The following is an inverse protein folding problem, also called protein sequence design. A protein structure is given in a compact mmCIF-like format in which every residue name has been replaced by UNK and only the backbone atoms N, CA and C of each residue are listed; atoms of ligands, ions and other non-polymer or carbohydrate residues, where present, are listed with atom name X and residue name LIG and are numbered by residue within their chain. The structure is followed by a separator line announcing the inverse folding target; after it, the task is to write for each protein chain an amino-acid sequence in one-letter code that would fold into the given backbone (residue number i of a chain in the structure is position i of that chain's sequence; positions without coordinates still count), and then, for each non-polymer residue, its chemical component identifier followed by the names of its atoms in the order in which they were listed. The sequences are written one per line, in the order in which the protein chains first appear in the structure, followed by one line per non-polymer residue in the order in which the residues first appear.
data_IF_945895666569
#
_entry.id   IF_945895666569
#
_cell.length_a   1.000
_cell.length_b   1.000
_cell.length_c   1.000
_cell.angle_alpha   90.00
_cell.angle_beta   90.00
_cell.angle_gamma   90.00
#
_symmetry.space_group_name_H-M   'P 1'
#
loop_
_entity.id
_entity.type
_entity.pdbx_description
1 polymer ?
#
# COMPACT_ATOMS: atom_id res chain seq x y z
N UNK A 1 -36.79 7.30 -15.38
CA UNK A 1 -35.79 6.94 -15.83
C UNK A 1 -34.68 6.10 -15.86
N UNK A 2 -34.32 5.19 -15.87
CA UNK A 2 -33.35 4.19 -14.93
C UNK A 2 -32.24 4.28 -15.69
N UNK A 3 -31.10 5.22 -15.72
CA UNK A 3 -30.38 5.53 -15.74
C UNK A 3 -29.05 4.28 -15.34
N UNK A 4 -28.61 3.51 -16.33
CA UNK A 4 -27.72 2.52 -15.60
C UNK A 4 -26.34 3.63 -15.48
N UNK A 5 -25.30 2.27 -14.60
CA UNK A 5 -24.21 3.55 -14.29
C UNK A 5 -23.35 2.92 -15.55
N UNK A 6 -22.37 4.29 -15.80
CA UNK A 6 -21.78 4.16 -16.89
C UNK A 6 -19.83 3.36 -16.52
N UNK A 7 -18.91 2.74 -17.10
CA UNK A 7 -17.95 2.22 -16.47
C UNK A 7 -17.69 3.22 -15.89
N UNK A 8 -17.14 4.12 -15.85
CA UNK A 8 -16.77 5.29 -15.49
C UNK A 8 -17.39 5.69 -14.06
N UNK A 9 -18.53 6.06 -13.64
CA UNK A 9 -19.09 6.00 -12.32
C UNK A 9 -18.80 4.54 -11.57
N UNK A 10 -18.61 3.27 -12.07
CA UNK A 10 -18.53 2.14 -11.37
C UNK A 10 -16.84 2.31 -11.04
N UNK A 11 -15.49 3.10 -11.93
CA UNK A 11 -14.44 3.12 -11.82
C UNK A 11 -14.24 4.51 -10.52
N UNK A 12 -15.19 5.30 -10.63
CA UNK A 12 -15.21 6.48 -9.68
C UNK A 12 -15.70 5.87 -8.16
N UNK A 13 -16.51 5.12 -8.28
CA UNK A 13 -17.01 4.65 -6.96
C UNK A 13 -15.83 3.85 -6.51
N UNK A 14 -15.29 3.12 -6.85
CA UNK A 14 -14.03 1.98 -6.87
C UNK A 14 -13.01 2.68 -5.98
N UNK A 15 -12.58 3.62 -6.61
CA UNK A 15 -11.98 4.63 -6.17
C UNK A 15 -12.09 5.40 -4.88
N UNK A 16 -13.41 5.23 -4.96
CA UNK A 16 -13.91 6.48 -3.43
C UNK A 16 -14.04 5.14 -2.31
N UNK A 17 -14.14 4.14 -2.46
CA UNK A 17 -14.47 2.90 -1.42
C UNK A 17 -12.85 2.65 -1.29
N UNK A 18 -11.45 2.91 -2.12
CA UNK A 18 -10.21 2.53 -1.54
C UNK A 18 -9.79 3.93 -0.91
N UNK A 19 -10.21 5.02 -1.11
CA UNK A 19 -10.16 6.11 -0.40
C UNK A 19 -10.57 6.01 1.23
N UNK A 20 -11.93 5.61 1.33
CA UNK A 20 -12.51 5.18 2.66
C UNK A 20 -11.71 4.14 3.38
N UNK A 21 -11.19 3.26 2.80
CA UNK A 21 -10.48 2.22 3.36
C UNK A 21 -9.07 2.78 4.26
N UNK A 22 -8.53 3.29 3.29
CA UNK A 22 -7.33 4.31 3.67
C UNK A 22 -7.33 5.47 4.80
N UNK A 23 -8.73 5.76 5.06
CA UNK A 23 -8.94 6.43 6.22
C UNK A 23 -9.35 5.93 7.33
N UNK A 24 -9.77 4.74 7.12
CA UNK A 24 -10.00 3.80 8.24
C UNK A 24 -9.06 3.41 8.89
N UNK A 25 -7.94 2.84 8.00
CA UNK A 25 -6.52 2.60 8.47
C UNK A 25 -5.64 3.75 9.00
N UNK A 26 -6.09 4.78 8.74
CA UNK A 26 -5.55 6.43 9.31
C UNK A 26 -5.58 6.55 10.58
N UNK A 27 -7.11 6.37 10.62
CA UNK A 27 -7.76 6.10 12.25
C UNK A 27 -7.90 5.38 13.39
N UNK A 28 -6.98 4.25 12.63
CA UNK A 28 -6.18 3.07 13.53
C UNK A 28 -5.09 3.73 14.48
N UNK A 29 -4.20 5.39 13.70
CA UNK A 29 -3.51 5.71 14.68
C UNK A 29 -1.98 5.27 13.70
N UNK A 30 -1.92 4.37 12.95
CA UNK A 30 -1.08 4.07 12.38
C UNK A 30 -0.01 4.64 12.00
N UNK A 31 1.63 4.44 11.91
CA UNK A 31 2.93 5.50 12.38
C UNK A 31 3.41 4.67 10.98
N UNK A 32 4.22 5.34 10.47
CA UNK A 32 5.19 5.17 9.26
C UNK A 32 5.14 4.12 8.88
N UNK A 33 6.16 3.40 9.98
CA UNK A 33 6.79 1.25 9.72
C UNK A 33 5.23 1.19 9.62
N UNK A 34 4.45 1.43 10.30
CA UNK A 34 2.84 0.40 10.16
C UNK A 34 2.28 0.55 8.73
N UNK A 35 2.15 1.94 8.43
CA UNK A 35 1.90 2.19 6.55
C UNK A 35 2.56 1.09 5.85
N UNK A 36 4.19 0.84 5.58
CA UNK A 36 5.15 0.41 4.96
C UNK A 36 4.61 -0.90 4.92
N UNK A 37 4.67 -1.53 5.97
CA UNK A 37 4.39 -2.69 6.28
C UNK A 37 2.62 -3.55 5.81
N UNK A 38 1.82 -2.29 6.24
CA UNK A 38 0.36 -3.04 5.72
C UNK A 38 0.38 -2.74 3.78
N UNK A 39 1.31 -1.90 3.28
CA UNK A 39 1.27 -1.88 1.63
C UNK A 39 2.00 -3.13 1.37
N UNK A 40 2.56 -3.27 2.36
CA UNK A 40 3.47 -4.96 1.41
C UNK A 40 2.39 -5.85 2.04
N UNK A 41 1.83 -5.76 2.83
CA UNK A 41 1.09 -7.50 3.23
C UNK A 41 -0.13 -6.88 2.17
N UNK A 42 -0.61 -5.77 1.39
CA UNK A 42 -1.68 -5.88 1.04
C UNK A 42 -1.01 -6.28 -0.87
N UNK A 43 -0.06 -6.16 -0.71
CA UNK A 43 0.64 -6.04 -2.14
C UNK A 43 0.65 -7.87 -2.29
N UNK A 44 1.08 -8.51 -0.80
CA UNK A 44 0.95 -10.44 -1.39
C UNK A 44 -0.72 -10.71 -1.69
N UNK A 45 -1.14 -9.79 -1.65
CA UNK A 45 -2.48 -10.35 -1.72
C UNK A 45 -3.19 -9.92 -3.61
N UNK A 46 -2.22 -9.32 -4.24
CA UNK A 46 -2.59 -9.00 -5.49
C UNK A 46 -2.45 -10.28 -6.41
N UNK A 47 -3.74 -10.96 -7.29
CA UNK A 47 -3.59 -11.98 -8.45
C UNK A 47 -2.85 -11.92 -9.07
N UNK A 48 -2.11 -10.36 -9.70
CA UNK A 48 -1.09 -9.99 -10.19
C UNK A 48 0.21 -10.62 -10.23
N UNK A 49 1.19 -11.85 -10.13
CA UNK A 49 2.42 -12.20 -9.55
C UNK A 49 3.66 -11.44 -10.05
N UNK A 50 3.48 -10.58 -11.26
CA UNK A 50 4.73 -9.83 -11.17
C UNK A 50 4.36 -8.27 -10.66
N UNK A 51 3.22 -7.77 -10.40
CA UNK A 51 2.65 -6.62 -10.14
C UNK A 51 3.21 -6.75 -8.56
N UNK A 52 2.47 -7.77 -8.11
CA UNK A 52 2.85 -8.35 -6.61
C UNK A 52 4.52 -8.36 -6.09
N UNK A 53 5.05 -9.11 -6.86
CA UNK A 53 6.73 -9.14 -6.89
C UNK A 53 7.31 -7.65 -6.98
N UNK A 54 6.70 -6.64 -7.85
CA UNK A 54 7.39 -5.53 -8.30
C UNK A 54 6.84 -4.76 -6.67
N UNK A 55 6.09 -4.35 -6.68
CA UNK A 55 5.79 -3.49 -4.95
C UNK A 55 6.25 -4.49 -4.32
N UNK A 56 6.25 -5.70 -3.13
CA UNK A 56 6.92 -5.89 -2.81
C UNK A 56 8.68 -5.70 -2.62
N UNK A 57 9.19 -6.10 -3.69
CA UNK A 57 10.48 -5.66 -3.88
C UNK A 57 10.89 -4.20 -3.69
N UNK A 58 10.45 -3.13 -3.79
CA UNK A 58 10.33 -1.82 -3.43
C UNK A 58 10.53 -1.46 -1.95
N UNK A 59 9.11 -2.03 -1.18
CA UNK A 59 9.12 -1.90 0.50
C UNK A 59 10.27 -2.14 1.15
N UNK A 60 10.85 -3.87 0.02
CA UNK A 60 11.29 -4.32 1.31
C UNK A 60 13.41 -3.58 1.05
N UNK A 61 13.53 -2.93 -0.35
CA UNK A 61 14.38 -2.26 -0.32
C UNK A 61 14.76 -1.16 0.60
N UNK A 62 13.29 -0.23 1.13
CA UNK A 62 13.46 1.06 1.81
C UNK A 62 13.44 0.54 3.24
N UNK A 63 13.73 -1.00 3.64
CA UNK A 63 13.33 -1.83 4.74
C UNK A 63 15.08 -2.20 5.36
N UNK A 64 15.79 -2.61 4.04
CA UNK A 64 17.20 -2.70 4.49
C UNK A 64 17.97 -1.15 4.19
N UNK A 65 17.39 -0.53 3.52
CA UNK A 65 18.68 1.27 3.70
C UNK A 65 18.09 1.84 4.58
N UNK A 66 17.28 1.68 5.70
CA UNK A 66 17.04 2.09 6.72
C UNK A 66 18.36 1.15 8.12
N UNK A 67 18.50 -0.32 7.93
CA UNK A 67 19.26 -0.99 8.50
C UNK A 67 21.03 -0.14 8.37
N UNK A 68 21.18 -0.17 6.83
CA UNK A 68 22.69 -0.21 6.99
C UNK A 68 22.88 1.29 7.86
N UNK A 69 22.12 2.66 7.74
CA UNK A 69 22.56 3.79 8.61
C UNK A 69 22.66 3.74 10.11
N UNK A 70 22.54 1.84 10.60
CA UNK A 70 22.34 1.60 11.66
C UNK A 70 24.10 1.38 12.04
N UNK A 71 24.84 0.76 11.38
CA UNK A 71 26.61 0.06 11.74
C UNK A 71 27.46 1.45 11.45
N UNK A 72 27.55 1.83 13.10
CA UNK A 72 28.18 3.12 13.61
C UNK A 72 29.27 2.18 13.56
N UNK A 73 30.66 2.61 12.83
CA UNK A 73 31.96 1.91 12.88
C UNK A 73 32.48 2.24 14.42
N UNK A 74 32.48 1.03 15.02
CA UNK A 74 33.35 1.04 16.29
C UNK A 74 34.61 1.17 15.93
N UNK A 75 35.33 2.37 16.06
CA UNK A 75 36.71 2.45 16.48
C UNK A 75 37.61 2.29 17.94
#
# INVERSE_FOLDING_TARGET
MKYGKTEQDVSAEKSSQCREIVREILNFGVNEFQKIRIIQLLSLELENRDLMLKITNIVKKDDETSKENVLIKID
#
